data_IF_821940193877
#
_entry.id   IF_821940193877
#
_cell.length_a   1.000
_cell.length_b   1.000
_cell.length_c   1.000
_cell.angle_alpha   90.00
_cell.angle_beta   90.00
_cell.angle_gamma   90.00
#
_symmetry.space_group_name_H-M   'P 1'
#
loop_
_entity.id
_entity.type
_entity.pdbx_description
1 polymer ?
#
# COMPACT_ATOMS: atom_id res chain seq x y z
N UNK A 1 -13.13 -20.32 48.91
CA UNK A 1 -14.09 -20.34 47.92
C UNK A 1 -14.30 -21.56 47.26
N UNK A 2 -15.49 -22.68 47.23
CA UNK A 2 -15.34 -23.78 46.36
C UNK A 2 -15.71 -22.81 45.17
N UNK A 3 -15.30 -23.96 43.94
CA UNK A 3 -15.80 -24.03 42.84
C UNK A 3 -15.24 -24.40 41.88
N UNK A 4 -16.06 -24.71 40.60
CA UNK A 4 -15.70 -25.31 39.56
C UNK A 4 -14.53 -24.79 38.37
N UNK A 5 -13.50 -25.52 38.19
CA UNK A 5 -11.94 -25.08 37.34
C UNK A 5 -12.11 -26.45 35.67
N UNK A 6 -13.44 -26.88 35.90
CA UNK A 6 -13.89 -27.50 34.38
C UNK A 6 -14.02 -26.90 33.22
N UNK A 7 -13.42 -26.18 32.67
CA UNK A 7 -13.37 -24.92 31.39
C UNK A 7 -14.43 -26.24 29.94
N UNK A 8 -13.71 -27.30 29.99
CA UNK A 8 -13.86 -28.46 29.04
C UNK A 8 -15.80 -28.97 29.27
N UNK A 9 -16.45 -28.42 30.15
CA UNK A 9 -17.48 -29.34 30.32
C UNK A 9 -18.55 -28.22 31.18
N UNK A 10 -19.54 -27.90 29.98
CA UNK A 10 -20.55 -26.78 30.04
C UNK A 10 -20.12 -25.30 30.41
N UNK A 11 -21.05 -24.38 30.06
CA UNK A 11 -20.59 -23.25 30.07
C UNK A 11 -20.51 -22.72 31.46
N UNK A 12 -19.93 -21.42 32.11
CA UNK A 12 -19.17 -21.06 33.04
C UNK A 12 -20.92 -20.57 33.42
N UNK A 13 -21.64 -20.34 33.29
CA UNK A 13 -23.15 -19.86 33.90
C UNK A 13 -24.13 -21.17 34.15
N UNK A 14 -23.94 -22.51 33.66
CA UNK A 14 -24.80 -23.55 34.29
C UNK A 14 -24.01 -24.45 35.27
N UNK A 15 -22.84 -23.96 35.13
CA UNK A 15 -21.21 -24.88 36.60
C UNK A 15 -21.96 -23.99 37.67
N UNK A 16 -21.94 -22.95 37.64
CA UNK A 16 -22.42 -22.08 38.94
C UNK A 16 -24.00 -21.69 39.30
N UNK A 17 -24.66 -21.62 37.96
CA UNK A 17 -26.39 -21.99 38.40
C UNK A 17 -26.54 -23.56 39.17
N UNK A 18 -25.47 -24.55 38.96
CA UNK A 18 -26.34 -26.19 39.43
C UNK A 18 -24.84 -26.29 40.19
N UNK A 19 -24.15 -25.33 40.93
CA UNK A 19 -23.34 -25.20 41.90
C UNK A 19 -24.15 -24.85 43.58
N UNK A 20 -24.76 -23.26 43.07
CA UNK A 20 -26.10 -22.73 43.30
C UNK A 20 -26.96 -23.27 43.95
N UNK A 21 -27.32 -24.51 43.46
CA UNK A 21 -28.78 -25.03 43.65
C UNK A 21 -28.20 -26.30 44.31
N UNK A 22 -27.13 -26.86 44.06
CA UNK A 22 -26.52 -28.28 44.94
C UNK A 22 -26.53 -27.50 46.20
N UNK A 23 -26.29 -25.99 46.66
CA UNK A 23 -26.07 -25.51 47.98
C UNK A 23 -24.67 -25.31 48.42
N UNK A 24 -23.73 -25.52 47.44
CA UNK A 24 -22.06 -25.51 47.47
C UNK A 24 -22.12 -24.16 47.31
N UNK A 25 -22.48 -23.20 46.78
CA UNK A 25 -22.14 -21.64 46.90
C UNK A 25 -23.39 -21.47 47.28
N UNK A 26 -23.63 -20.61 48.41
CA UNK A 26 -25.01 -19.84 49.20
C UNK A 26 -25.23 -19.13 48.43
N UNK A 27 -26.66 -18.75 48.28
CA UNK A 27 -27.44 -17.65 47.29
C UNK A 27 -27.12 -16.70 47.51
N UNK A 28 -26.63 -16.12 49.00
CA UNK A 28 -25.68 -14.97 49.14
C UNK A 28 -24.48 -14.61 48.54
N UNK A 29 -23.45 -15.54 48.53
CA UNK A 29 -22.23 -15.73 47.73
C UNK A 29 -22.53 -15.92 46.43
N UNK A 30 -23.42 -15.54 45.98
CA UNK A 30 -23.73 -15.58 43.97
C UNK A 30 -22.75 -14.33 43.44
N UNK A 31 -21.95 -14.90 42.12
CA UNK A 31 -21.69 -13.80 41.97
C UNK A 31 -22.09 -13.08 41.16
N UNK A 32 -21.61 -11.73 41.41
CA UNK A 32 -22.33 -10.40 40.64
C UNK A 32 -22.95 -10.22 39.34
N UNK A 33 -22.06 -10.79 38.58
CA UNK A 33 -22.64 -11.17 37.12
C UNK A 33 -23.56 -12.08 36.92
N UNK A 34 -23.84 -13.36 37.62
CA UNK A 34 -24.56 -13.77 37.38
C UNK A 34 -26.33 -13.86 37.18
N UNK A 35 -26.82 -12.54 37.43
CA UNK A 35 -28.04 -11.95 37.78
C UNK A 35 -28.23 -11.21 36.19
N UNK A 36 -27.17 -10.33 35.90
CA UNK A 36 -26.62 -10.08 34.55
C UNK A 36 -27.16 -10.97 32.87
N UNK A 37 -26.61 -11.98 33.18
CA UNK A 37 -26.00 -13.35 32.59
C UNK A 37 -27.69 -13.76 32.77
N UNK A 38 -28.05 -13.98 33.49
CA UNK A 38 -29.67 -14.38 33.63
C UNK A 38 -30.69 -13.99 32.73
N UNK A 39 -30.13 -12.35 32.94
CA UNK A 39 -31.40 -11.33 32.52
C UNK A 39 -30.74 -10.95 30.67
N UNK A 40 -29.82 -11.15 30.75
CA UNK A 40 -29.41 -10.70 29.06
C UNK A 40 -28.47 -11.49 28.85
N UNK A 41 -28.81 -13.17 28.12
CA UNK A 41 -27.80 -14.22 28.46
C UNK A 41 -27.48 -13.99 26.37
N UNK A 42 -26.16 -14.40 26.27
CA UNK A 42 -25.77 -14.31 25.20
C UNK A 42 -26.49 -15.18 23.52
N UNK A 43 -26.16 -14.72 22.68
CA UNK A 43 -26.80 -15.31 21.21
C UNK A 43 -26.40 -16.74 21.42
N UNK A 44 -24.80 -16.97 21.80
CA UNK A 44 -24.14 -18.20 21.60
C UNK A 44 -23.36 -18.35 23.29
N UNK A 45 -24.53 -19.61 23.36
CA UNK A 45 -23.47 -20.32 24.48
C UNK A 45 -21.81 -20.38 24.52
N UNK A 46 -21.15 -19.51 25.91
CA UNK A 46 -19.74 -20.27 25.46
C UNK A 46 -19.33 -21.29 25.84
N UNK A 47 -19.70 -22.47 25.22
CA UNK A 47 -18.98 -23.61 25.54
C UNK A 47 -18.00 -23.97 24.49
N UNK A 48 -17.12 -24.98 25.44
CA UNK A 48 -15.64 -25.31 24.78
C UNK A 48 -16.13 -26.49 23.72
N UNK A 49 -15.70 -25.55 22.29
CA UNK A 49 -15.59 -26.43 21.30
C UNK A 49 -13.63 -26.43 20.55
N UNK A 50 -13.65 -27.74 20.83
CA UNK A 50 -12.45 -28.22 20.64
C UNK A 50 -12.14 -28.22 18.90
N UNK A 51 -10.60 -26.90 18.70
CA UNK A 51 -11.10 -26.53 17.37
C UNK A 51 -10.51 -28.17 16.53
N UNK A 52 -11.37 -28.20 15.54
CA UNK A 52 -10.99 -29.26 14.45
C UNK A 52 -10.19 -29.11 13.24
N UNK A 53 -9.03 -29.04 13.25
CA UNK A 53 -8.28 -29.17 11.96
C UNK A 53 -9.34 -29.89 10.93
N UNK A 54 -9.74 -29.32 9.41
CA UNK A 54 -10.42 -29.74 8.46
C UNK A 54 -9.74 -30.94 8.19
N UNK A 55 -9.81 -32.17 8.18
CA UNK A 55 -10.12 -33.52 7.75
C UNK A 55 -9.58 -33.32 6.34
N UNK A 56 -10.13 -32.81 5.44
CA UNK A 56 -9.83 -32.62 3.98
C UNK A 56 -9.83 -31.42 3.52
N UNK A 57 -8.37 -31.03 2.49
CA UNK A 57 -7.94 -30.37 1.97
C UNK A 57 -8.90 -29.72 0.98
N UNK A 58 -10.33 -30.27 1.04
CA UNK A 58 -11.05 -29.33 0.28
C UNK A 58 -12.75 -29.26 0.86
N UNK A 59 -12.17 -28.96 2.49
CA UNK A 59 -13.89 -28.66 3.00
C UNK A 59 -13.64 -26.89 2.50
N UNK A 60 -14.45 -26.86 1.19
CA UNK A 60 -14.19 -25.05 0.96
C UNK A 60 -14.97 -23.95 2.18
N UNK A 61 -13.77 -22.99 1.96
CA UNK A 61 -14.14 -22.32 3.25
C UNK A 61 -15.98 -21.60 3.35
N UNK A 62 -16.18 -21.69 3.86
CA UNK A 62 -18.03 -21.20 4.23
C UNK A 62 -18.19 -19.86 3.61
N UNK A 63 -16.71 -18.30 3.62
CA UNK A 63 -16.94 -17.25 3.26
C UNK A 63 -16.86 -17.26 2.14
N UNK A 64 -17.85 -16.84 1.26
CA UNK A 64 -17.30 -15.98 0.12
C UNK A 64 -16.66 -14.77 -0.40
N UNK A 65 -16.04 -15.21 -1.34
CA UNK A 65 -14.85 -13.56 -2.23
C UNK A 65 -15.87 -12.29 -2.31
N UNK A 66 -15.55 -11.20 -1.40
CA UNK A 66 -16.32 -10.06 -1.21
C UNK A 66 -15.50 -9.46 -3.07
N UNK A 67 -16.57 -9.05 -3.98
CA UNK A 67 -16.32 -8.10 -5.43
C UNK A 67 -17.36 -7.22 -5.36
N UNK A 68 -17.20 -6.54 -6.15
CA UNK A 68 -18.06 -5.56 -6.62
C UNK A 68 -17.97 -5.05 -7.89
N UNK A 69 -18.83 -4.96 -8.83
CA UNK A 69 -18.50 -4.25 -10.16
C UNK A 69 -17.68 -3.43 -10.06
N UNK A 70 -17.92 -2.17 -9.62
CA UNK A 70 -16.49 -1.32 -9.46
C UNK A 70 -14.81 -1.87 -9.36
N UNK A 71 -14.49 -3.15 -9.06
CA UNK A 71 -13.50 -3.36 -8.49
C UNK A 71 -13.27 -3.75 -10.06
N UNK A 72 -13.66 -4.22 -11.35
CA UNK A 72 -13.41 -4.55 -12.93
C UNK A 72 -12.80 -3.14 -13.09
N UNK A 73 -13.03 -1.96 -12.83
CA UNK A 73 -12.93 -0.40 -12.99
C UNK A 73 -11.77 0.04 -12.64
N UNK A 74 -11.70 -0.69 -11.24
CA UNK A 74 -10.55 -0.39 -10.35
C UNK A 74 -9.11 -1.28 -11.03
N UNK A 75 -9.18 -2.39 -11.30
CA UNK A 75 -8.26 -3.34 -11.87
C UNK A 75 -7.29 -2.57 -12.91
N UNK A 76 -8.99 -1.97 -13.76
CA UNK A 76 -8.16 -1.43 -15.32
C UNK A 76 -7.19 0.10 -14.73
N UNK A 77 -7.38 0.70 -13.72
CA UNK A 77 -7.32 1.92 -13.47
C UNK A 77 -5.87 1.70 -13.14
N UNK A 78 -5.91 0.67 -12.15
CA UNK A 78 -4.71 0.54 -11.20
C UNK A 78 -3.34 -0.40 -12.22
N UNK A 79 -4.00 -1.23 -13.16
CA UNK A 79 -3.30 -1.74 -14.49
C UNK A 79 -2.59 -0.17 -15.39
N UNK A 80 -3.52 0.49 -15.69
CA UNK A 80 -2.85 1.65 -16.69
C UNK A 80 -1.97 2.59 -15.45
N UNK A 81 -2.61 3.14 -14.96
CA UNK A 81 -1.85 4.08 -13.60
C UNK A 81 -1.58 4.24 -12.66
N UNK A 82 -1.47 2.73 -12.01
CA UNK A 82 -0.76 2.41 -10.84
C UNK A 82 -1.68 3.08 -9.71
N UNK A 83 -0.39 3.69 -8.88
CA UNK A 83 -0.56 4.53 -7.78
C UNK A 83 -0.47 5.82 -7.88
N UNK A 84 -1.28 7.06 -8.09
CA UNK A 84 -1.09 7.79 -8.09
C UNK A 84 -0.43 8.69 -7.27
N UNK A 85 -0.22 10.10 -7.25
CA UNK A 85 0.40 11.06 -6.37
C UNK A 85 -0.05 11.31 -5.05
N UNK A 86 -1.38 11.50 -4.99
CA UNK A 86 -1.94 11.25 -3.81
C UNK A 86 -2.15 10.37 -2.66
N UNK A 87 -1.78 10.08 -1.71
CA UNK A 87 -1.59 8.87 -1.13
C UNK A 87 -2.93 9.20 -0.12
N UNK A 88 -2.99 7.59 -0.12
CA UNK A 88 -4.49 7.23 0.60
C UNK A 88 -4.53 7.99 2.30
N UNK A 89 -5.57 8.48 2.55
CA UNK A 89 -5.62 9.42 3.60
C UNK A 89 -6.85 8.11 5.20
N UNK A 90 -6.09 6.78 5.32
CA UNK A 90 -7.32 6.13 5.35
C UNK A 90 -7.88 6.62 6.99
N UNK A 91 -7.57 7.38 7.53
CA UNK A 91 -7.95 7.90 8.95
C UNK A 91 -9.34 9.05 8.83
N UNK A 92 -9.64 9.41 7.27
CA UNK A 92 -10.90 9.87 6.89
C UNK A 92 -11.91 8.85 6.26
N UNK A 93 -12.64 8.81 7.36
CA UNK A 93 -13.66 8.06 6.64
C UNK A 93 -14.42 8.04 4.91
N UNK A 94 -14.28 9.62 4.67
CA UNK A 94 -14.65 10.03 3.62
C UNK A 94 -13.63 10.44 2.74
N UNK A 95 -12.73 10.28 2.23
CA UNK A 95 -11.54 10.11 1.83
C UNK A 95 -12.18 9.65 0.48
N UNK A 96 -12.15 10.51 -0.32
CA UNK A 96 -12.28 10.21 -1.70
C UNK A 96 -10.70 10.33 -2.84
N UNK A 97 -10.16 9.08 -3.19
CA UNK A 97 -8.93 8.81 -3.91
C UNK A 97 -9.22 9.13 -5.58
N UNK A 98 -8.08 9.29 -5.93
CA UNK A 98 -8.52 9.53 -7.47
C UNK A 98 -8.92 8.20 -8.10
N UNK A 99 -8.97 6.88 -7.80
CA UNK A 99 -9.15 5.74 -8.19
C UNK A 99 -10.60 5.82 -8.20
N UNK A 100 -11.26 6.22 -6.64
CA UNK A 100 -12.63 6.46 -6.85
C UNK A 100 -13.33 7.77 -7.31
N UNK A 101 -12.87 8.86 -7.52
CA UNK A 101 -13.42 9.96 -8.50
C UNK A 101 -13.51 9.09 -9.82
N UNK A 102 -12.40 8.56 -10.43
CA UNK A 102 -12.60 7.78 -11.46
C UNK A 102 -14.38 7.06 -11.57
N UNK A 103 -14.06 6.03 -10.84
CA UNK A 103 -14.85 5.27 -11.19
C UNK A 103 -16.41 5.82 -10.75
N UNK A 104 -16.46 7.06 -9.97
CA UNK A 104 -17.74 7.64 -10.13
C UNK A 104 -17.90 8.40 -10.98
N UNK A 105 -16.78 9.40 -11.90
CA UNK A 105 -17.42 9.85 -13.14
C UNK A 105 -17.78 8.66 -14.13
N UNK A 106 -16.95 7.20 -13.99
CA UNK A 106 -17.28 6.49 -15.40
C UNK A 106 -19.07 5.93 -15.17
N UNK A 107 -19.38 5.98 -13.64
CA UNK A 107 -20.68 5.33 -13.50
C UNK A 107 -22.01 6.69 -13.56
N UNK A 108 -21.78 7.25 -13.85
CA UNK A 108 -22.23 8.68 -14.37
C UNK A 108 -22.11 8.74 -16.22
N UNK A 109 -21.44 8.76 -16.82
CA UNK A 109 -21.07 8.76 -17.90
C UNK A 109 -21.72 7.26 -18.41
N UNK A 110 -21.63 6.25 -17.69
CA UNK A 110 -22.56 4.90 -17.77
C UNK A 110 -23.70 4.82 -17.87
N UNK A 111 -24.44 5.58 -16.62
CA UNK A 111 -25.55 5.99 -16.84
C UNK A 111 -26.66 6.64 -17.55
N UNK A 112 -25.72 7.62 -18.19
CA UNK A 112 -26.38 8.36 -19.30
C UNK A 112 -26.19 7.83 -20.42
N UNK A 113 -25.84 7.04 -20.56
CA UNK A 113 -25.68 6.17 -22.08
C UNK A 113 -24.79 6.27 -23.60
N UNK A 114 -24.45 7.25 -23.20
CA UNK A 114 -24.14 8.11 -24.54
C UNK A 114 -22.65 7.98 -25.17
N UNK A 115 -21.78 6.64 -24.37
CA UNK A 115 -20.67 6.15 -24.79
C UNK A 115 -20.57 4.53 -24.85
N UNK A 116 -19.63 4.25 -25.96
CA UNK A 116 -19.61 2.37 -26.00
C UNK A 116 -18.48 2.38 -24.79
N UNK A 117 -18.41 0.94 -24.40
CA UNK A 117 -17.60 0.78 -22.61
C UNK A 117 -16.16 1.07 -22.96
N UNK A 118 -15.83 0.92 -24.11
CA UNK A 118 -14.48 0.60 -24.63
C UNK A 118 -13.60 2.30 -25.07
N UNK A 119 -14.77 3.02 -25.24
CA UNK A 119 -14.19 4.32 -25.20
C UNK A 119 -14.41 5.58 -24.15
N UNK A 120 -15.99 4.70 -23.34
CA UNK A 120 -16.12 5.46 -21.74
C UNK A 120 -14.77 5.76 -20.80
N UNK A 121 -13.78 4.64 -20.60
CA UNK A 121 -12.90 4.76 -19.99
C UNK A 121 -11.68 5.77 -20.30
N UNK A 122 -11.64 6.21 -21.89
CA UNK A 122 -10.73 7.02 -22.02
C UNK A 122 -11.53 8.82 -22.18
N UNK A 123 -12.89 8.53 -21.92
CA UNK A 123 -13.70 9.68 -22.08
C UNK A 123 -13.48 9.82 -20.04
N UNK A 124 -13.50 9.45 -19.69
CA UNK A 124 -13.68 9.63 -18.03
C UNK A 124 -12.12 9.95 -17.83
N UNK A 125 -11.33 9.47 -18.11
CA UNK A 125 -9.65 9.86 -18.21
C UNK A 125 -9.37 11.51 -18.62
N UNK A 126 -10.50 11.58 -19.75
CA UNK A 126 -10.65 13.54 -20.47
C UNK A 126 -11.12 14.14 -19.36
N UNK A 127 -12.56 13.61 -18.92
CA UNK A 127 -13.21 14.04 -18.05
C UNK A 127 -12.32 14.85 -16.83
N UNK A 128 -11.61 13.35 -16.11
CA UNK A 128 -10.71 13.98 -15.12
C UNK A 128 -9.89 14.89 -15.23
N UNK A 129 -9.20 14.26 -16.37
CA UNK A 129 -7.75 15.53 -16.62
C UNK A 129 -8.45 17.39 -16.57
N UNK A 130 -10.01 17.49 -17.27
CA UNK A 130 -10.51 18.59 -17.57
C UNK A 130 -10.56 18.85 -16.28
N UNK A 131 -11.11 18.07 -15.17
CA UNK A 131 -11.20 18.47 -14.06
C UNK A 131 -9.92 18.90 -12.71
N UNK A 132 -8.44 18.81 -13.54
CA UNK A 132 -7.51 18.61 -12.81
C UNK A 132 -6.98 17.63 -12.07
N UNK A 133 -7.64 16.55 -12.42
CA UNK A 133 -6.92 15.18 -11.50
C UNK A 133 -5.89 14.72 -12.58
N UNK A 134 -4.93 14.78 -11.93
CA UNK A 134 -3.43 14.52 -12.43
C UNK A 134 -3.41 12.67 -13.01
N UNK A 135 -3.08 12.24 -13.59
CA UNK A 135 -3.26 10.79 -14.07
C UNK A 135 -2.29 10.71 -14.97
N UNK A 136 -1.21 10.02 -14.18
CA UNK A 136 0.33 9.37 -15.06
C UNK A 136 -0.06 7.61 -15.34
N UNK A 137 0.10 7.82 -17.05
CA UNK A 137 0.39 6.38 -17.48
C UNK A 137 1.58 5.68 -16.93
N UNK A 138 1.33 4.36 -15.70
CA UNK A 138 2.84 3.45 -16.04
C UNK A 138 3.18 3.07 -17.02
N UNK A 139 4.80 3.82 -16.64
CA UNK A 139 5.56 3.53 -18.23
C UNK A 139 5.78 4.49 -19.12
N UNK A 140 4.87 5.14 -19.18
CA UNK A 140 4.97 6.61 -20.23
C UNK A 140 5.88 7.12 -19.71
N UNK A 141 6.49 8.38 -20.49
CA UNK A 141 7.85 9.27 -20.56
C UNK A 141 7.13 10.04 -19.60
N UNK A 142 7.75 10.33 -18.55
CA UNK A 142 7.22 11.24 -17.21
C UNK A 142 7.32 12.14 -18.47
N UNK A 143 5.62 13.26 -18.21
CA UNK A 143 5.28 14.91 -18.64
C UNK A 143 5.78 15.15 -17.33
N UNK A 144 7.28 15.53 -17.24
CA UNK A 144 7.80 16.76 -16.31
C UNK A 144 6.77 17.41 -16.27
N UNK A 145 5.82 17.73 -14.56
CA UNK A 145 5.16 18.74 -14.55
C UNK A 145 5.97 20.18 -14.83
N UNK A 146 5.21 20.97 -15.40
CA UNK A 146 5.08 22.44 -16.06
C UNK A 146 6.22 22.77 -15.19
N UNK A 147 7.74 22.87 -15.58
CA UNK A 147 9.11 23.33 -14.88
C UNK A 147 8.66 24.64 -14.96
N UNK A 148 8.48 25.50 -13.42
CA UNK A 148 9.04 26.15 -13.33
C UNK A 148 10.80 26.20 -13.18
N UNK A 149 11.35 25.94 -14.01
CA UNK A 149 12.43 25.79 -14.73
C UNK A 149 13.03 27.76 -14.06
N UNK A 150 13.52 28.11 -13.28
CA UNK A 150 13.50 29.12 -12.85
C UNK A 150 15.06 29.59 -13.81
N UNK A 151 14.72 30.34 -15.12
CA UNK A 151 15.92 30.21 -16.27
C UNK A 151 17.04 30.84 -15.64
N UNK A 152 17.40 31.60 -14.31
CA UNK A 152 18.41 31.94 -13.30
C UNK A 152 19.04 31.03 -13.14
N UNK A 153 18.54 29.44 -12.47
CA UNK A 153 19.39 28.29 -12.20
C UNK A 153 20.42 27.67 -13.76
N UNK A 154 19.33 27.83 -14.74
CA UNK A 154 20.25 27.16 -15.96
C UNK A 154 21.26 27.93 -16.40
N UNK A 155 21.07 29.60 -16.16
CA UNK A 155 22.26 29.91 -16.45
C UNK A 155 23.51 30.25 -15.17
N UNK A 156 23.19 29.64 -14.09
CA UNK A 156 24.66 29.21 -13.59
C UNK A 156 25.10 28.17 -13.30
N UNK A 157 24.08 27.05 -13.92
CA UNK A 157 24.69 26.05 -14.53
C UNK A 157 25.31 26.12 -15.65
N UNK A 158 25.49 26.93 -16.66
CA UNK A 158 26.29 27.11 -18.11
C UNK A 158 27.29 27.84 -17.53
N UNK A 159 27.26 28.66 -16.77
CA UNK A 159 27.95 29.81 -16.35
C UNK A 159 29.43 28.85 -15.50
N UNK A 160 28.96 28.05 -14.54
CA UNK A 160 29.73 26.96 -13.88
C UNK A 160 30.66 25.70 -14.60
N UNK A 161 29.60 25.50 -15.41
CA UNK A 161 30.48 24.38 -16.79
C UNK A 161 31.43 25.03 -17.10
N UNK A 162 31.60 26.37 -17.91
CA UNK A 162 32.34 27.36 -18.97
C UNK A 162 33.80 27.65 -17.89
N UNK A 163 33.38 28.02 -16.48
CA UNK A 163 34.85 27.57 -15.89
C UNK A 163 35.32 26.69 -15.52
N UNK A 164 34.29 25.28 -15.31
CA UNK A 164 35.60 23.86 -15.25
C UNK A 164 36.43 24.08 -16.77
N UNK A 165 35.65 24.11 -17.17
CA UNK A 165 36.40 23.90 -18.99
C UNK A 165 37.66 25.15 -19.12
N UNK A 166 37.61 25.92 -18.84
CA UNK A 166 38.46 26.94 -18.85
C UNK A 166 39.72 26.57 -18.06
N UNK A 167 39.55 25.91 -16.47
CA UNK A 167 40.47 25.52 -15.42
C UNK A 167 41.15 24.15 -15.98
N UNK A 168 40.49 23.80 -16.84
CA UNK A 168 41.25 22.46 -17.47
C UNK A 168 42.38 23.11 -19.15
N UNK A 169 42.11 24.32 -19.32
CA UNK A 169 43.11 24.78 -20.33
C UNK A 169 44.15 25.06 -20.12
N UNK A 170 44.26 25.25 -18.71
CA UNK A 170 45.34 26.31 -18.08
C UNK A 170 46.27 25.37 -18.23
N UNK A 171 46.27 24.21 -17.74
CA UNK A 171 47.14 23.05 -17.28
C UNK A 171 47.60 21.90 -18.64
N UNK A 172 48.30 23.30 -19.56
CA UNK A 172 49.11 22.38 -20.24
C UNK A 172 50.60 23.56 -20.48
N UNK A 173 51.85 23.02 -19.79
CA UNK A 173 52.98 23.78 -20.28
C UNK A 173 53.38 22.58 -21.47
N UNK A 174 54.13 23.49 -22.41
CA UNK A 174 54.56 23.26 -23.82
C UNK A 174 56.08 23.15 -23.67
N UNK A 175 56.52 21.95 -24.25
CA UNK A 175 57.94 21.50 -24.65
C UNK A 175 58.98 22.12 -24.45
N UNK A 176 60.06 22.25 -24.59
CA UNK A 176 61.25 22.37 -25.41
C UNK A 176 62.92 21.74 -24.84
N UNK A 177 63.54 21.68 -26.23
CA UNK A 177 64.41 20.51 -26.01
C UNK A 177 66.05 20.33 -26.29
N UNK A 178 67.26 19.25 -25.82
CA UNK A 178 68.07 19.39 -26.99
C UNK A 178 69.05 18.60 -26.53
N UNK A 179 69.76 17.64 -27.19
CA UNK A 179 71.10 17.04 -27.47
C UNK A 179 72.22 17.23 -26.91
N UNK A 180 73.62 16.72 -26.44
CA UNK A 180 74.33 15.64 -27.40
C UNK A 180 75.29 15.32 -26.64
N UNK A 181 76.15 14.09 -26.92
CA UNK A 181 77.17 13.59 -27.41
C UNK A 181 77.99 13.10 -25.61
N UNK A 182 78.39 11.85 -26.13
CA UNK A 182 79.75 11.09 -26.15
C UNK A 182 79.98 9.57 -25.66
N UNK A 183 80.31 8.82 -26.21
CA UNK A 183 80.80 7.78 -26.24
C UNK A 183 82.21 7.28 -26.24
N UNK A 184 82.72 6.54 -25.45
CA UNK A 184 83.36 4.98 -26.13
C UNK A 184 83.80 4.14 -25.35
N UNK A 185 83.12 2.99 -25.94
CA UNK A 185 83.92 1.45 -26.10
C UNK A 185 85.10 1.10 -24.94
N UNK A 186 84.45 -0.29 -24.98
CA UNK A 186 85.40 -1.61 -24.21
C UNK A 186 84.77 -2.56 -23.63
N UNK A 187 84.96 -3.64 -25.22
CA UNK A 187 84.99 -5.21 -24.63
C UNK A 187 84.33 -6.30 -24.16
N UNK A 188 83.59 -7.02 -25.44
CA UNK A 188 84.11 -8.52 -25.60
C UNK A 188 84.07 -9.74 -25.38
N UNK A 189 83.67 -10.52 -25.73
CA UNK A 189 83.78 -12.22 -25.85
C UNK A 189 83.74 -13.23 -24.55
N UNK A 190 82.58 -14.12 -24.24
CA UNK A 190 82.98 -15.26 -24.71
C UNK A 190 81.64 -16.07 -24.64
#
# INVERSE_FOLDING_TARGET
MAGSRLEKFGTVFTRVRDLIRAGVIKQEEKPIWFDVYAAFPPKREPLYEKPVRPLKKHAEDTVPEILYKEDEIRAKFFEVYGNGPRAFELLKPNFVSSCQRFVMMYSELESRGDVKPEVLFEETAKALLAEGVYLRKRGGPGQVAPESRNPLLNMKLTDMLAELQRDTETIVPEKQPQAETVNPDGQTSS
#
